data_IF_099495561462
#
_entry.id   IF_099495561462
#
_cell.length_a   1.000
_cell.length_b   1.000
_cell.length_c   1.000
_cell.angle_alpha   90.00
_cell.angle_beta   90.00
_cell.angle_gamma   90.00
#
_symmetry.space_group_name_H-M   'P 1'
#
loop_
_entity.id
_entity.type
_entity.pdbx_description
1 polymer ?
#
# COMPACT_ATOMS: atom_id res chain seq x y z
N UNK A 1 -32.19 49.36 5.54
CA UNK A 1 -32.30 47.91 6.24
C UNK A 1 -33.25 48.07 7.60
N UNK A 2 -34.32 47.64 7.88
CA UNK A 2 -35.46 47.36 9.03
C UNK A 2 -33.99 46.97 10.08
N UNK A 3 -34.17 47.27 11.58
CA UNK A 3 -33.41 46.32 12.64
C UNK A 3 -33.32 45.06 12.77
N UNK A 4 -33.89 44.43 12.59
CA UNK A 4 -34.43 43.08 12.41
C UNK A 4 -33.76 42.14 11.06
N UNK A 5 -33.65 43.34 9.88
CA UNK A 5 -33.11 42.47 8.97
C UNK A 5 -31.73 42.57 9.20
N UNK A 6 -31.10 43.43 10.05
CA UNK A 6 -29.41 43.54 10.53
C UNK A 6 -29.21 42.54 11.56
N UNK A 7 -30.04 41.90 12.60
CA UNK A 7 -29.85 40.78 13.53
C UNK A 7 -30.22 39.57 12.88
N UNK A 8 -31.02 39.71 11.90
CA UNK A 8 -31.04 38.10 11.05
C UNK A 8 -29.83 38.04 10.19
N UNK A 9 -29.22 39.03 9.53
CA UNK A 9 -28.04 38.83 9.10
C UNK A 9 -26.75 38.28 9.52
N UNK A 10 -26.82 39.74 10.94
CA UNK A 10 -25.43 38.46 11.41
C UNK A 10 -25.74 37.37 12.59
N UNK A 11 -26.98 36.83 12.95
CA UNK A 11 -27.05 36.24 13.11
C UNK A 11 -26.36 34.72 12.39
N UNK A 12 -27.45 34.65 11.46
CA UNK A 12 -26.93 34.07 10.13
C UNK A 12 -25.42 34.03 9.72
N UNK A 13 -24.78 35.05 9.74
CA UNK A 13 -23.15 35.16 9.25
C UNK A 13 -22.66 34.78 10.40
N UNK A 14 -22.86 34.64 11.28
CA UNK A 14 -22.18 33.82 12.92
C UNK A 14 -22.21 32.46 12.69
N UNK A 15 -23.49 31.59 12.25
CA UNK A 15 -23.91 30.46 12.16
C UNK A 15 -22.92 29.81 11.27
N UNK A 16 -22.89 30.69 9.83
CA UNK A 16 -22.10 30.26 8.25
C UNK A 16 -20.78 30.06 9.06
N UNK A 17 -20.24 30.81 9.29
CA UNK A 17 -18.80 31.21 10.22
C UNK A 17 -18.33 30.44 10.85
N UNK A 18 -19.26 29.74 11.95
CA UNK A 18 -19.02 28.91 13.06
C UNK A 18 -18.71 27.43 12.00
N UNK A 19 -19.88 27.69 11.15
CA UNK A 19 -20.04 26.00 10.07
C UNK A 19 -19.05 25.64 9.05
N UNK A 20 -18.38 26.76 8.90
CA UNK A 20 -17.13 26.82 7.94
C UNK A 20 -16.37 26.70 8.12
N UNK A 21 -15.64 26.96 9.87
CA UNK A 21 -14.41 26.88 10.43
C UNK A 21 -14.39 25.26 10.87
N UNK A 22 -15.95 24.47 11.36
CA UNK A 22 -15.69 23.39 12.00
C UNK A 22 -15.42 22.39 10.14
N UNK A 23 -15.97 22.60 9.50
CA UNK A 23 -15.98 21.82 7.88
C UNK A 23 -14.32 21.86 7.65
N UNK A 24 -13.70 23.50 7.91
CA UNK A 24 -12.61 23.29 7.50
C UNK A 24 -11.58 22.06 8.08
N UNK A 25 -11.59 22.35 9.39
CA UNK A 25 -10.69 21.71 10.65
C UNK A 25 -11.62 19.89 10.19
N UNK A 26 -12.65 19.73 9.91
CA UNK A 26 -12.95 18.43 9.82
C UNK A 26 -12.37 17.64 8.49
N UNK A 27 -12.40 18.62 7.50
CA UNK A 27 -11.72 18.34 6.05
C UNK A 27 -9.89 18.00 6.43
N UNK A 28 -9.25 19.20 7.03
CA UNK A 28 -8.24 18.66 6.98
C UNK A 28 -7.82 17.57 7.94
N UNK A 29 -8.20 17.48 9.43
CA UNK A 29 -8.12 16.21 10.26
C UNK A 29 -8.55 14.76 8.98
N UNK A 30 -9.74 14.63 8.26
CA UNK A 30 -9.49 13.56 7.30
C UNK A 30 -8.97 13.12 6.30
N UNK A 31 -7.99 14.33 5.87
CA UNK A 31 -7.18 13.91 4.38
C UNK A 31 -6.05 13.65 5.60
N UNK A 32 -5.42 14.05 6.55
CA UNK A 32 -4.60 13.68 7.12
C UNK A 32 -4.42 12.37 7.12
N UNK A 33 -5.58 11.77 8.38
CA UNK A 33 -5.89 10.81 8.66
C UNK A 33 -5.86 9.63 7.74
N UNK A 34 -6.59 9.87 6.79
CA UNK A 34 -6.11 9.37 5.33
C UNK A 34 -5.18 9.09 4.26
N UNK A 35 -4.35 9.77 4.67
CA UNK A 35 -2.99 9.48 3.55
C UNK A 35 -2.15 8.86 4.92
N UNK A 36 -2.04 8.99 5.80
CA UNK A 36 -1.35 8.36 7.03
C UNK A 36 -1.56 6.53 7.50
N UNK A 37 -3.46 6.49 7.15
CA UNK A 37 -3.58 5.35 7.29
C UNK A 37 -3.09 4.60 5.67
N UNK A 38 -3.34 5.01 4.29
CA UNK A 38 -2.99 4.51 3.08
C UNK A 38 -1.80 4.47 3.51
N UNK A 39 -0.99 5.27 3.62
CA UNK A 39 0.88 5.29 3.77
C UNK A 39 1.10 3.88 4.63
N UNK A 40 0.44 3.74 5.73
CA UNK A 40 0.53 2.63 6.80
C UNK A 40 -0.17 1.11 5.93
N UNK A 41 -1.19 1.14 5.49
CA UNK A 41 -1.29 -0.29 4.45
C UNK A 41 -0.29 -0.44 3.33
N UNK A 42 0.12 0.52 2.52
CA UNK A 42 1.15 -0.01 1.74
C UNK A 42 2.19 -0.33 2.41
N UNK A 43 2.43 0.52 3.32
CA UNK A 43 4.04 -0.15 3.83
C UNK A 43 3.49 -1.73 4.34
N UNK A 44 2.84 -1.90 4.93
CA UNK A 44 2.21 -3.19 5.15
C UNK A 44 2.16 -3.91 3.93
N UNK A 45 1.74 -3.73 3.47
CA UNK A 45 1.36 -4.33 1.76
C UNK A 45 3.11 -4.57 1.31
N UNK A 46 3.65 -4.07 1.40
CA UNK A 46 5.46 -4.13 1.17
C UNK A 46 5.94 -5.24 2.26
N UNK A 47 5.64 -5.12 3.49
CA UNK A 47 6.44 -6.01 4.66
C UNK A 47 5.48 -8.19 4.41
N UNK A 48 4.35 -7.71 3.89
CA UNK A 48 3.84 -8.95 3.62
C UNK A 48 4.58 -9.30 2.23
N UNK A 49 4.29 -8.61 1.16
CA UNK A 49 5.22 -9.07 0.29
C UNK A 49 6.43 -9.28 0.12
N UNK A 50 7.75 -9.06 1.17
CA UNK A 50 8.88 -9.49 2.02
C UNK A 50 8.18 -10.89 2.65
N UNK A 51 7.26 -11.13 3.44
CA UNK A 51 6.58 -12.36 3.47
C UNK A 51 6.86 -13.33 2.41
N UNK A 52 6.60 -12.92 1.92
CA UNK A 52 5.84 -13.68 0.28
C UNK A 52 7.27 -14.14 -0.45
N UNK A 53 8.22 -13.24 -0.21
CA UNK A 53 9.28 -13.59 -0.89
C UNK A 53 10.38 -14.50 0.39
N UNK A 54 10.23 -13.98 1.62
CA UNK A 54 11.13 -15.35 2.44
C UNK A 54 10.64 -16.85 2.39
N UNK A 55 9.49 -17.03 2.33
CA UNK A 55 8.66 -17.63 2.27
C UNK A 55 9.12 -18.61 0.81
N UNK A 56 9.65 -17.96 -0.18
CA UNK A 56 10.26 -18.29 -1.52
C UNK A 56 11.53 -19.39 -1.55
N UNK A 57 12.26 -18.03 -0.58
CA UNK A 57 13.54 -19.15 -0.29
C UNK A 57 13.51 -19.97 0.49
N UNK A 58 12.24 -20.45 1.04
CA UNK A 58 12.33 -21.64 2.16
C UNK A 58 11.35 -22.49 1.21
N UNK A 59 10.99 -22.32 0.49
CA UNK A 59 10.52 -23.76 -0.53
C UNK A 59 11.88 -24.06 -1.16
N UNK A 60 12.45 -22.88 -1.82
CA UNK A 60 13.69 -23.43 -2.56
C UNK A 60 15.00 -24.27 -1.75
N UNK A 61 14.53 -23.54 -0.51
CA UNK A 61 16.02 -24.41 0.55
C UNK A 61 15.11 -25.80 0.47
N UNK A 62 14.19 -26.25 0.86
CA UNK A 62 13.44 -27.82 1.18
C UNK A 62 13.59 -28.60 -0.11
N UNK A 63 13.35 -27.57 -1.43
CA UNK A 63 13.44 -28.15 -2.57
C UNK A 63 15.47 -28.71 -2.95
N UNK A 64 15.95 -27.80 -2.48
CA UNK A 64 17.28 -28.24 -2.67
C UNK A 64 18.13 -29.46 -1.45
N UNK A 65 17.18 -29.38 -0.35
CA UNK A 65 17.26 -30.33 0.23
C UNK A 65 16.63 -31.64 -0.13
N UNK A 66 15.55 -31.89 -0.42
CA UNK A 66 15.11 -33.05 -1.30
C UNK A 66 15.87 -33.65 -2.24
N UNK A 67 16.58 -32.51 -3.25
CA UNK A 67 17.50 -32.96 -4.30
C UNK A 67 18.53 -33.44 -3.77
N UNK A 68 19.46 -33.09 -2.74
CA UNK A 68 20.11 -33.17 -2.19
C UNK A 68 20.41 -34.87 -1.55
N UNK A 69 19.52 -34.82 -0.99
CA UNK A 69 19.10 -36.71 -0.19
C UNK A 69 18.84 -37.78 -1.66
N UNK A 70 18.44 -37.09 -2.51
CA UNK A 70 18.31 -37.84 -3.69
C UNK A 70 19.54 -38.39 -4.77
N UNK A 71 20.26 -37.22 -4.78
CA UNK A 71 21.22 -37.04 -5.77
C UNK A 71 22.39 -37.81 -4.59
N UNK A 72 22.34 -37.47 -3.33
CA UNK A 72 23.85 -38.13 -2.84
C UNK A 72 24.17 -40.13 -2.62
N UNK A 73 22.29 -40.43 -2.58
CA UNK A 73 22.35 -42.07 -3.04
C UNK A 73 23.42 -42.45 -4.58
N UNK A 74 23.46 -41.42 -5.46
CA UNK A 74 23.61 -42.01 -7.00
C UNK A 74 25.34 -41.73 -6.94
N UNK A 75 25.67 -40.48 -6.12
CA UNK A 75 27.20 -40.14 -6.29
C UNK A 75 27.88 -40.95 -5.33
N UNK A 76 27.22 -41.73 -4.14
CA UNK A 76 27.89 -42.58 -3.18
C UNK A 76 28.25 -43.57 -3.95
N UNK A 77 26.99 -44.71 -4.77
CA UNK A 77 27.37 -45.54 -5.72
C UNK A 77 28.37 -45.01 -7.08
N UNK A 78 29.03 -44.34 -7.45
CA UNK A 78 30.35 -44.08 -8.26
C UNK A 78 31.21 -43.60 -7.55
N UNK A 79 31.56 -43.68 -6.67
CA UNK A 79 32.69 -42.59 -5.78
C UNK A 79 33.60 -43.71 -5.92
N UNK A 80 33.76 -45.55 -5.73
CA UNK A 80 34.25 -46.40 -6.08
C UNK A 80 34.56 -47.41 -7.30
N UNK A 81 34.07 -46.52 -8.23
CA UNK A 81 33.48 -47.39 -9.57
C UNK A 81 33.99 -46.89 -10.40
N UNK A 82 34.10 -47.72 -11.54
CA UNK A 82 35.14 -47.62 -12.63
C UNK A 82 34.83 -46.43 -13.34
N UNK A 83 35.35 -45.63 -14.49
CA UNK A 83 34.66 -44.82 -15.54
C UNK A 83 33.68 -44.94 -15.87
N UNK A 84 33.08 -46.12 -16.18
CA UNK A 84 31.83 -46.41 -16.93
C UNK A 84 30.41 -46.12 -15.79
N UNK A 85 30.56 -46.67 -14.71
CA UNK A 85 29.79 -46.80 -13.84
C UNK A 85 29.51 -45.00 -13.16
N UNK A 86 31.34 -44.54 -13.15
CA UNK A 86 30.99 -42.92 -13.10
C UNK A 86 30.22 -41.79 -13.54
N UNK A 87 30.48 -41.95 -15.00
CA UNK A 87 29.26 -41.37 -15.93
C UNK A 87 28.11 -42.05 -15.94
N UNK A 88 28.03 -43.34 -15.47
CA UNK A 88 26.21 -43.67 -15.66
C UNK A 88 25.85 -42.93 -14.16
N UNK A 89 26.64 -42.62 -13.20
CA UNK A 89 25.96 -42.31 -11.84
C UNK A 89 25.34 -40.25 -12.41
N UNK A 90 26.79 -39.92 -13.35
CA UNK A 90 26.23 -39.14 -13.44
C UNK A 90 25.62 -38.79 -14.83
N UNK A 91 25.42 -39.44 -15.40
CA UNK A 91 23.78 -39.32 -16.28
C UNK A 91 22.27 -39.36 -15.85
N UNK A 92 22.37 -40.44 -14.38
CA UNK A 92 21.15 -40.64 -13.71
C UNK A 92 21.01 -39.62 -12.95
N UNK A 93 22.07 -38.60 -12.60
CA UNK A 93 21.71 -36.92 -11.39
C UNK A 93 20.98 -36.02 -12.87
N UNK A 94 22.21 -36.39 -13.80
CA UNK A 94 21.22 -35.72 -14.81
C UNK A 94 19.85 -35.43 -15.32
N UNK A 95 19.63 -36.38 -15.23
CA UNK A 95 17.69 -37.28 -15.21
C UNK A 95 17.45 -36.64 -14.15
N UNK A 96 17.57 -36.60 -13.02
CA UNK A 96 17.10 -36.06 -11.65
C UNK A 96 17.16 -34.90 -11.81
N UNK A 97 17.82 -34.46 -12.17
CA UNK A 97 17.77 -32.30 -12.31
C UNK A 97 17.33 -31.92 -13.04
N UNK A 98 16.71 -32.83 -14.43
CA UNK A 98 16.50 -32.25 -15.49
C UNK A 98 15.05 -32.45 -15.19
N UNK A 99 14.44 -33.78 -14.13
CA UNK A 99 12.67 -34.06 -13.81
C UNK A 99 12.55 -33.01 -13.01
N UNK A 100 13.55 -32.45 -12.04
CA UNK A 100 13.18 -31.39 -10.38
C UNK A 100 12.97 -30.23 -11.67
N UNK A 101 13.73 -29.91 -12.55
CA UNK A 101 13.56 -28.73 -13.33
C UNK A 101 12.30 -28.20 -13.27
N UNK A 102 11.73 -29.31 -14.57
CA UNK A 102 9.99 -29.37 -14.67
C UNK A 102 9.24 -28.98 -14.11
N UNK A 103 9.80 -29.88 -12.64
CA UNK A 103 8.70 -29.97 -11.86
C UNK A 103 8.30 -28.81 -11.19
N UNK A 104 9.30 -28.05 -10.31
CA UNK A 104 9.83 -27.46 -9.53
C UNK A 104 9.61 -25.79 -10.51
N UNK A 105 9.54 -25.70 -11.59
CA UNK A 105 9.91 -24.61 -12.79
C UNK A 105 11.19 -24.10 -12.31
N UNK A 106 12.55 -24.69 -12.00
CA UNK A 106 13.73 -24.09 -11.76
C UNK A 106 14.48 -23.46 -12.76
N UNK A 107 14.96 -22.48 -12.63
CA UNK A 107 15.85 -21.81 -13.70
C UNK A 107 17.11 -22.46 -14.32
N UNK A 108 17.88 -23.04 -12.86
CA UNK A 108 18.81 -23.49 -13.01
C UNK A 108 19.26 -24.47 -11.76
N UNK A 109 20.34 -25.74 -12.10
CA UNK A 109 20.23 -26.70 -11.17
C UNK A 109 22.23 -26.70 -11.52
N UNK A 110 22.77 -27.03 -10.60
CA UNK A 110 24.09 -27.34 -10.34
C UNK A 110 24.49 -28.16 -9.06
N UNK A 111 25.24 -29.53 -9.67
CA UNK A 111 26.09 -30.21 -8.64
C UNK A 111 27.46 -30.15 -8.34
N UNK A 112 27.85 -29.38 -7.50
CA UNK A 112 29.57 -29.16 -7.33
C UNK A 112 30.06 -29.99 -6.12
N UNK A 113 31.37 -30.35 -5.95
CA UNK A 113 31.99 -31.08 -5.35
C UNK A 113 32.48 -29.80 -4.06
N UNK A 114 33.66 -30.67 -2.70
CA UNK A 114 34.18 -29.63 -1.91
C UNK A 114 34.35 -28.84 -2.18
N UNK A 115 35.38 -28.36 -3.21
CA UNK A 115 36.01 -27.51 -4.07
C UNK A 115 35.08 -26.36 -4.29
N UNK A 116 34.05 -26.75 -4.63
CA UNK A 116 33.00 -25.84 -5.39
C UNK A 116 32.83 -26.00 -6.96
N UNK A 117 33.75 -27.01 -7.58
CA UNK A 117 34.05 -27.41 -8.72
C UNK A 117 32.78 -28.01 -9.20
N UNK A 118 31.99 -27.45 -10.43
CA UNK A 118 30.89 -28.39 -11.43
C UNK A 118 31.00 -29.72 -11.86
N UNK A 119 30.17 -30.59 -11.03
CA UNK A 119 30.62 -31.95 -11.43
C UNK A 119 28.89 -32.20 -13.03
N UNK A 120 27.97 -31.46 -12.45
CA UNK A 120 26.90 -31.92 -13.44
C UNK A 120 25.78 -30.57 -13.05
N UNK A 121 24.89 -30.67 -14.46
CA UNK A 121 24.62 -29.36 -14.84
C UNK A 121 23.01 -30.07 -15.19
N UNK A 122 21.82 -29.47 -15.07
CA UNK A 122 20.85 -29.66 -16.03
C UNK A 122 20.49 -29.69 -17.12
N UNK A 123 21.58 -28.70 -17.98
CA UNK A 123 21.08 -28.55 -19.44
C UNK A 123 22.18 -28.96 -20.13
N UNK A 124 23.54 -28.77 -19.54
CA UNK A 124 25.15 -28.98 -20.07
C UNK A 124 25.54 -29.43 -19.65
N UNK A 125 27.19 -30.38 -20.29
CA UNK A 125 28.29 -30.68 -19.87
C UNK A 125 28.99 -29.41 -19.17
N UNK A 126 29.27 -29.50 -17.85
CA UNK A 126 30.09 -28.53 -17.34
C UNK A 126 31.78 -28.24 -17.90
N UNK A 127 31.55 -26.79 -18.26
CA UNK A 127 33.07 -26.25 -18.49
C UNK A 127 34.18 -26.80 -18.03
N UNK A 128 35.20 -27.56 -18.93
CA UNK A 128 36.91 -27.75 -17.92
C UNK A 128 37.06 -26.25 -16.64
N UNK A 129 37.22 -26.92 -16.00
CA UNK A 129 37.48 -25.94 -14.70
C UNK A 129 36.46 -24.98 -14.20
N UNK A 130 35.04 -25.12 -14.86
CA UNK A 130 33.72 -24.35 -14.14
C UNK A 130 33.76 -24.72 -12.45
N UNK A 131 33.69 -23.11 -11.82
CA UNK A 131 33.99 -23.34 -9.97
C UNK A 131 32.73 -22.30 -9.60
N UNK A 132 32.07 -22.81 -8.70
CA UNK A 132 31.46 -21.57 -8.59
C UNK A 132 32.11 -20.92 -7.15
N UNK A 133 32.86 -21.38 -6.85
CA UNK A 133 33.96 -20.69 -5.93
C UNK A 133 35.25 -20.01 -6.93
N UNK A 134 35.05 -19.42 -7.65
CA UNK A 134 36.07 -18.40 -8.33
C UNK A 134 36.56 -17.37 -7.16
N UNK A 135 38.01 -17.20 -7.77
CA UNK A 135 38.44 -16.09 -6.95
C UNK A 135 37.93 -14.49 -6.92
N UNK A 136 37.65 -14.21 -8.32
CA UNK A 136 36.91 -12.79 -8.27
C UNK A 136 35.02 -13.04 -8.61
N UNK A 137 34.61 -13.99 -8.53
CA UNK A 137 33.21 -13.87 -8.23
C UNK A 137 32.71 -15.40 -7.62
N UNK A 138 32.25 -15.41 -6.02
CA UNK A 138 31.92 -16.33 -5.45
C UNK A 138 30.24 -16.52 -5.09
N UNK A 139 30.06 -17.54 -5.71
CA UNK A 139 28.31 -17.38 -5.27
C UNK A 139 28.41 -17.61 -3.58
N UNK A 140 27.45 -16.34 -3.25
CA UNK A 140 27.38 -16.52 -1.26
C UNK A 140 26.73 -17.42 -1.00
N UNK A 141 26.11 -18.32 -1.78
CA UNK A 141 25.20 -19.58 -1.20
C UNK A 141 26.23 -20.85 -0.85
N UNK A 142 26.43 -20.59 -1.90
CA UNK A 142 27.65 -21.90 -2.56
C UNK A 142 28.80 -21.88 -1.52
N UNK A 143 29.01 -20.47 -1.37
CA UNK A 143 30.33 -20.14 0.02
C UNK A 143 29.86 -20.93 1.17
N UNK A 144 28.63 -20.47 1.87
CA UNK A 144 28.19 -20.40 2.76
C UNK A 144 27.92 -21.81 3.43
N UNK A 145 27.49 -23.07 2.18
CA UNK A 145 27.01 -24.10 2.66
C UNK A 145 28.74 -24.98 2.49
N UNK A 146 28.92 -24.81 1.68
CA UNK A 146 30.20 -25.45 1.73
C UNK A 146 31.74 -24.97 3.00
N UNK A 147 31.43 -23.56 3.26
CA UNK A 147 32.05 -23.45 4.59
C UNK A 147 31.27 -24.26 5.97
N UNK A 148 30.36 -24.20 5.86
CA UNK A 148 29.54 -24.94 7.02
C UNK A 148 30.22 -26.54 7.06
N UNK A 149 30.01 -27.23 5.58
CA UNK A 149 30.17 -28.55 5.59
C UNK A 149 31.77 -28.79 5.86
N UNK A 150 32.49 -27.69 5.99
CA UNK A 150 34.15 -28.20 6.72
C UNK A 150 34.26 -27.85 8.08
N UNK A 151 33.09 -27.76 8.37
CA UNK A 151 33.00 -27.24 10.11
C UNK A 151 31.95 -28.66 10.73
N UNK A 152 31.57 -30.16 9.42
CA UNK A 152 30.82 -30.16 9.55
C UNK A 152 29.54 -30.46 10.18
N UNK A 153 28.93 -29.26 9.59
CA UNK A 153 27.78 -29.06 9.57
C UNK A 153 26.96 -29.19 8.37
N UNK A 154 25.66 -29.61 8.83
CA UNK A 154 24.55 -30.18 7.39
C UNK A 154 23.93 -28.42 7.78
N UNK A 155 24.25 -27.73 6.71
CA UNK A 155 23.61 -26.26 6.86
C UNK A 155 23.12 -25.91 5.17
N UNK A 156 22.21 -26.00 5.18
CA UNK A 156 20.95 -25.62 3.73
C UNK A 156 21.03 -24.21 3.94
N UNK A 157 21.14 -23.26 2.85
CA UNK A 157 21.32 -21.69 2.69
C UNK A 157 20.53 -21.39 1.73
N UNK A 158 19.73 -20.35 1.82
CA UNK A 158 19.15 -19.99 0.53
C UNK A 158 18.94 -17.91 0.66
N UNK A 159 19.52 -17.33 -0.54
CA UNK A 159 19.56 -15.89 -0.64
C UNK A 159 18.95 -15.40 -1.71
N UNK A 160 18.61 -13.64 -2.20
CA UNK A 160 18.70 -13.26 -3.11
C UNK A 160 20.01 -13.46 -3.57
N UNK A 161 20.50 -13.30 -4.95
CA UNK A 161 21.93 -13.46 -5.14
C UNK A 161 21.69 -12.20 -6.62
N UNK A 162 22.77 -11.34 -6.98
CA UNK A 162 23.36 -10.75 -8.07
C UNK A 162 24.15 -11.33 -8.81
N UNK A 163 23.77 -12.20 -9.96
CA UNK A 163 24.78 -12.86 -10.80
C UNK A 163 25.18 -12.21 -12.03
N UNK A 164 26.23 -12.22 -12.52
CA UNK A 164 27.04 -11.03 -13.23
C UNK A 164 28.12 -11.48 -14.35
N UNK A 165 27.94 -11.38 -15.49
CA UNK A 165 29.52 -11.37 -16.18
C UNK A 165 29.52 -12.61 -16.52
N UNK A 166 30.30 -13.58 -16.05
CA UNK A 166 30.99 -14.78 -16.84
C UNK A 166 30.15 -16.32 -16.17
N UNK A 167 29.82 -15.51 -14.87
CA UNK A 167 28.61 -16.41 -14.17
C UNK A 167 27.38 -16.49 -14.78
N UNK A 168 26.66 -15.13 -14.99
CA UNK A 168 25.22 -15.14 -15.92
C UNK A 168 25.59 -16.13 -16.86
N UNK A 169 26.71 -16.24 -18.03
CA UNK A 169 27.14 -16.64 -18.92
C UNK A 169 26.77 -17.79 -18.59
N UNK A 170 27.84 -18.14 -17.56
CA UNK A 170 28.20 -19.84 -16.82
C UNK A 170 26.61 -20.97 -16.63
N UNK A 171 25.53 -20.03 -16.37
CA UNK A 171 24.27 -20.06 -16.50
C UNK A 171 23.84 -21.05 -17.20
N UNK A 172 24.31 -21.00 -18.87
CA UNK A 172 24.32 -21.41 -19.75
C UNK A 172 22.40 -21.49 -19.55
N UNK A 173 21.31 -20.45 -19.25
CA UNK A 173 19.78 -20.17 -19.78
C UNK A 173 19.50 -20.83 -20.64
N UNK A 174 18.28 -21.67 -20.86
CA UNK A 174 17.84 -22.14 -21.58
C UNK A 174 16.81 -20.98 -22.28
N UNK A 175 15.85 -21.43 -23.45
CA UNK A 175 15.20 -20.60 -23.93
C UNK A 175 13.43 -20.07 -23.12
N UNK A 176 13.87 -20.62 -21.73
CA UNK A 176 12.77 -20.83 -20.89
C UNK A 176 13.14 -19.92 -19.87
N UNK A 177 14.33 -19.75 -19.63
CA UNK A 177 14.91 -18.49 -18.59
C UNK A 177 15.44 -17.28 -19.82
N UNK A 178 15.18 -16.54 -20.13
CA UNK A 178 15.46 -14.91 -20.24
C UNK A 178 16.01 -13.93 -19.45
N UNK A 179 17.09 -13.92 -18.97
CA UNK A 179 17.00 -12.45 -18.29
C UNK A 179 16.84 -10.95 -19.18
N UNK A 180 15.74 -10.42 -18.64
CA UNK A 180 15.07 -9.55 -19.18
C UNK A 180 16.42 -7.49 -18.93
N UNK A 181 16.66 -7.31 -20.08
CA UNK A 181 17.31 -6.30 -19.86
C UNK A 181 16.65 -5.53 -19.98
N UNK A 182 17.44 -3.78 -20.06
CA UNK A 182 16.50 -2.25 -20.11
C UNK A 182 16.17 -2.07 -21.20
N UNK A 183 16.80 -2.66 -22.13
CA UNK A 183 16.44 -2.09 -23.88
C UNK A 183 15.64 -3.54 -24.31
N UNK A 184 15.53 -4.37 -23.94
CA UNK A 184 15.19 -5.82 -24.90
C UNK A 184 16.30 -6.42 -25.33
N UNK A 185 17.65 -6.03 -24.93
CA UNK A 185 18.51 -6.77 -25.21
C UNK A 185 19.18 -7.72 -23.52
N UNK A 186 19.61 -8.55 -23.90
CA UNK A 186 20.18 -9.05 -22.47
C UNK A 186 20.91 -8.36 -21.74
N UNK A 187 20.18 -8.84 -20.43
CA UNK A 187 20.57 -8.06 -19.03
C UNK A 187 22.05 -8.33 -19.10
N UNK A 188 22.87 -7.86 -18.27
CA UNK A 188 24.27 -7.82 -18.13
C UNK A 188 24.36 -8.77 -16.47
N UNK A 189 22.84 -8.27 -15.43
CA UNK A 189 23.11 -8.74 -14.71
C UNK A 189 21.57 -9.30 -14.16
N UNK A 190 21.31 -10.98 -13.45
CA UNK A 190 20.01 -11.28 -13.09
C UNK A 190 19.87 -10.66 -11.34
N UNK A 191 19.25 -10.92 -10.80
CA UNK A 191 18.59 -10.98 -9.99
C UNK A 191 17.88 -12.82 -9.70
N UNK A 192 18.67 -13.30 -8.78
CA UNK A 192 18.42 -14.76 -8.37
C UNK A 192 17.74 -15.17 -7.42
N UNK A 193 17.05 -15.97 -6.62
CA UNK A 193 16.89 -16.56 -5.98
C UNK A 193 17.51 -17.92 -5.65
N UNK A 194 18.05 -18.02 -4.98
CA UNK A 194 19.46 -19.57 -4.89
C UNK A 194 19.05 -20.08 -3.69
N UNK A 195 19.22 -21.05 -3.57
CA UNK A 195 19.12 -21.42 -2.63
C UNK A 195 20.29 -23.37 -2.95
N UNK A 196 21.49 -23.63 -1.80
CA UNK A 196 22.10 -24.48 -1.92
C UNK A 196 21.75 -25.68 -0.39
N UNK A 197 22.07 -26.93 -0.78
CA UNK A 197 22.43 -27.64 0.12
C UNK A 197 23.56 -28.78 0.23
N UNK A 198 24.18 -28.95 1.38
CA UNK A 198 25.07 -30.07 1.67
C UNK A 198 24.69 -31.32 0.98
N UNK A 199 25.71 -32.21 0.00
CA UNK A 199 25.48 -33.67 -0.46
C UNK A 199 25.98 -34.48 1.14
N UNK A 200 25.38 -35.37 1.82
CA UNK A 200 26.13 -35.53 2.61
C UNK A 200 25.47 -37.43 3.11
N UNK A 201 26.17 -38.11 3.15
CA UNK A 201 25.89 -39.30 3.84
C UNK A 201 27.11 -40.06 4.07
N UNK A 202 26.73 -41.11 4.77
CA UNK A 202 27.93 -41.94 5.33
C UNK A 202 28.79 -41.58 6.54
N UNK A 203 28.54 -40.23 7.25
CA UNK A 203 29.16 -39.50 8.08
C UNK A 203 29.98 -38.68 7.04
N UNK A 204 29.93 -37.96 5.72
CA UNK A 204 30.88 -37.62 4.69
C UNK A 204 30.28 -36.61 4.22
N UNK A 205 30.38 -35.45 3.90
CA UNK A 205 30.31 -34.33 2.36
C UNK A 205 31.30 -34.81 1.55
N UNK A 206 30.41 -34.84 0.54
CA UNK A 206 30.58 -34.93 -0.93
C UNK A 206 30.81 -33.28 -1.40
N UNK A 207 30.02 -32.38 -1.50
CA UNK A 207 30.25 -31.38 -2.76
C UNK A 207 28.66 -30.82 -2.01
N UNK A 208 27.61 -30.17 -2.95
CA UNK A 208 25.95 -29.37 -2.75
C UNK A 208 25.41 -29.73 -3.95
N UNK A 209 24.48 -29.11 -3.83
CA UNK A 209 23.50 -29.01 -4.88
C UNK A 209 23.08 -27.61 -4.57
N UNK A 210 23.25 -26.95 -5.82
CA UNK A 210 22.42 -25.58 -5.77
C UNK A 210 21.24 -25.28 -7.09
N UNK A 211 20.41 -24.30 -6.33
CA UNK A 211 19.56 -24.59 -7.55
C UNK A 211 18.53 -22.90 -7.33
N UNK A 212 18.21 -23.26 -8.64
CA UNK A 212 17.70 -20.99 -8.56
C UNK A 212 16.32 -20.92 -9.06
N UNK A 213 15.92 -19.55 -9.17
CA UNK A 213 15.12 -19.42 -10.05
C UNK A 213 15.55 -17.18 -10.10
N UNK A 214 15.36 -17.24 -11.32
CA UNK A 214 15.37 -15.59 -11.85
C UNK A 214 14.58 -14.80 -11.70
N UNK A 215 14.65 -13.53 -11.21
CA UNK A 215 13.48 -13.08 -10.65
C UNK A 215 12.87 -11.93 -11.81
N UNK A 216 14.11 -11.47 -12.85
CA UNK A 216 13.61 -11.11 -14.14
C UNK A 216 13.72 -11.73 -15.18
N UNK A 217 13.00 -13.10 -15.40
CA UNK A 217 13.07 -13.99 -16.18
C UNK A 217 11.99 -13.50 -17.03
N UNK A 218 12.17 -13.04 -18.72
CA UNK A 218 11.64 -12.86 -19.86
C UNK A 218 10.25 -13.67 -19.89
N UNK A 219 10.80 -14.73 -19.68
CA UNK A 219 9.63 -15.98 -20.45
C UNK A 219 8.83 -16.38 -19.28
N UNK A 220 7.51 -15.74 -19.59
CA UNK A 220 6.57 -16.19 -18.87
C UNK A 220 5.12 -16.06 -19.18
N UNK A 221 4.04 -16.84 -19.33
CA UNK A 221 4.08 -17.37 -17.34
C UNK A 221 4.87 -19.05 -18.07
N UNK A 222 5.51 -19.60 -16.63
CA UNK A 222 5.86 -20.74 -16.26
C UNK A 222 4.89 -22.04 -16.38
N UNK A 223 4.48 -22.92 -17.24
CA UNK A 223 3.77 -24.00 -17.33
C UNK A 223 3.76 -24.84 -15.94
N UNK A 224 2.50 -24.77 -14.93
CA UNK A 224 2.40 -25.55 -13.94
C UNK A 224 1.29 -24.51 -12.75
N UNK A 225 1.32 -25.59 -11.89
CA UNK A 225 0.38 -24.86 -10.97
C UNK A 225 0.96 -25.10 -8.98
N UNK A 226 2.17 -25.28 -9.17
CA UNK A 226 3.02 -24.92 -7.93
C UNK A 226 3.00 -23.54 -7.77
N UNK A 227 3.29 -22.78 -6.28
CA UNK A 227 3.63 -21.97 -6.13
C UNK A 227 5.18 -21.74 -6.69
N UNK A 228 6.12 -22.82 -6.66
CA UNK A 228 7.57 -22.11 -7.69
C UNK A 228 7.02 -21.41 -8.91
N UNK A 229 5.93 -21.94 -9.51
CA UNK A 229 6.19 -21.99 -11.04
C UNK A 229 5.07 -20.68 -10.98
N UNK A 230 5.21 -19.86 -10.44
CA UNK A 230 4.37 -18.53 -10.68
C UNK A 230 5.31 -17.72 -10.14
N UNK A 231 5.70 -16.36 -10.95
CA UNK A 231 6.75 -15.45 -10.67
C UNK A 231 6.52 -15.01 -9.24
N UNK A 232 7.48 -14.57 -8.72
CA UNK A 232 6.93 -14.20 -7.29
C UNK A 232 6.48 -12.79 -7.14
N UNK A 233 6.17 -11.87 -8.01
CA UNK A 233 6.04 -10.47 -8.36
C UNK A 233 4.19 -10.63 -8.49
N UNK A 234 4.30 -11.94 -9.59
CA UNK A 234 2.49 -12.34 -9.89
C UNK A 234 2.15 -12.95 -8.39
N UNK A 235 2.34 -13.95 -8.00
CA UNK A 235 2.14 -14.61 -6.81
C UNK A 235 1.80 -13.65 -5.62
N UNK A 236 2.69 -12.51 -5.45
CA UNK A 236 2.25 -11.57 -4.69
C UNK A 236 1.76 -10.74 -4.61
N UNK A 237 1.00 -9.94 -5.80
CA UNK A 237 0.14 -9.19 -6.12
C UNK A 237 -1.53 -10.43 -6.33
N UNK A 238 -1.53 -11.92 -6.90
CA UNK A 238 -2.50 -12.19 -5.86
C UNK A 238 -3.10 -12.93 -5.14
N UNK A 239 -1.86 -12.64 -4.12
CA UNK A 239 -2.16 -12.73 -2.33
C UNK A 239 -2.81 -11.43 -1.92
N UNK A 240 -2.25 -10.54 -2.44
CA UNK A 240 -2.26 -9.35 -1.83
C UNK A 240 -3.47 -8.17 -2.21
N UNK A 241 -3.87 -8.38 -3.54
CA UNK A 241 -4.72 -7.13 -4.23
C UNK A 241 -5.47 -8.12 -5.12
N UNK A 242 -5.46 -9.68 -5.22
CA UNK A 242 -6.25 -10.22 -6.02
C UNK A 242 -6.47 -9.64 -7.42
N UNK A 243 -7.92 -8.80 -7.52
CA UNK A 243 -7.72 -8.33 -8.98
C UNK A 243 -7.64 -6.69 -9.35
N UNK A 244 -7.12 -6.22 -8.03
CA UNK A 244 -6.84 -5.00 -8.18
C UNK A 244 -6.46 -4.21 -8.95
N UNK A 245 -6.23 -2.92 -9.40
CA UNK A 245 -5.14 -2.23 -9.79
C UNK A 245 -4.18 -1.88 -9.29
N UNK A 246 -3.37 -2.65 -8.57
CA UNK A 246 -2.44 -2.89 -7.78
C UNK A 246 -1.45 -3.67 -8.31
N UNK A 247 -0.26 -3.18 -8.24
CA UNK A 247 0.98 -4.48 -8.79
C UNK A 247 2.25 -4.74 -7.04
N UNK A 248 2.93 -5.40 -7.85
CA UNK A 248 3.99 -5.98 -6.92
C UNK A 248 5.33 -5.98 -8.07
N UNK A 249 6.34 -5.19 -7.69
CA UNK A 249 7.51 -5.15 -8.21
C UNK A 249 8.63 -5.40 -7.60
N UNK A 250 9.75 -5.88 -8.78
CA UNK A 250 11.25 -6.05 -7.99
C UNK A 250 11.89 -5.39 -8.82
N UNK A 251 13.04 -4.72 -7.76
CA UNK A 251 14.57 -3.78 -7.67
C UNK A 251 15.24 -4.44 -7.77
N UNK A 252 16.80 -4.46 -8.20
CA UNK A 252 17.45 -4.58 -7.80
C UNK A 252 18.98 -3.32 -8.08
N UNK A 253 19.46 -3.06 -7.41
CA UNK A 253 20.33 -1.77 -7.65
C UNK A 253 19.36 -0.43 -7.75
N UNK A 254 18.25 -0.28 -7.25
CA UNK A 254 18.21 1.05 -7.78
C UNK A 254 16.80 1.06 -8.79
N UNK A 255 16.73 -0.28 -9.74
CA UNK A 255 15.97 -0.21 -11.09
C UNK A 255 15.35 -1.43 -10.91
N UNK A 256 13.92 -1.58 -11.46
CA UNK A 256 12.84 -2.65 -11.53
C UNK A 256 13.29 -3.30 -12.57
N UNK A 257 13.34 -4.42 -12.19
CA UNK A 257 14.05 -5.78 -13.05
C UNK A 257 12.34 -6.61 -13.07
N UNK A 258 11.57 -6.63 -12.17
CA UNK A 258 10.17 -7.69 -12.77
C UNK A 258 9.04 -6.81 -12.18
N UNK A 259 7.90 -7.36 -12.78
CA UNK A 259 6.69 -6.37 -12.32
C UNK A 259 5.76 -6.89 -12.67
N UNK A 260 4.49 -7.17 -11.53
CA UNK A 260 3.46 -7.96 -11.93
C UNK A 260 2.35 -6.69 -12.87
N UNK A 261 2.41 -5.85 -12.90
CA UNK A 261 1.70 -4.53 -13.89
C UNK A 261 1.58 -4.83 -14.95
N UNK A 262 0.26 -5.41 -15.63
CA UNK A 262 0.48 -5.28 -17.06
C UNK A 262 -0.46 -3.73 -17.48
N UNK A 263 0.14 -3.00 -17.23
CA UNK A 263 -0.54 -1.76 -17.85
C UNK A 263 -1.10 -1.64 -19.67
N UNK A 264 -2.48 -1.76 -19.03
CA UNK A 264 -3.16 -1.66 -20.25
C UNK A 264 -3.68 -0.38 -19.93
N UNK A 265 -2.84 0.62 -20.42
CA UNK A 265 -3.00 1.70 -20.81
C UNK A 265 -3.77 1.90 -22.25
N UNK A 266 -4.50 2.18 -22.30
CA UNK A 266 -5.53 2.67 -23.51
C UNK A 266 -6.13 1.72 -24.43
N UNK A 267 -7.10 0.60 -24.44
CA UNK A 267 -7.85 0.27 -25.43
C UNK A 267 -7.18 -0.17 -26.33
N UNK A 268 -6.16 -0.10 -26.61
CA UNK A 268 -5.25 -0.48 -28.20
C UNK A 268 -4.80 -1.99 -27.62
N UNK A 269 -4.69 -2.74 -28.00
CA UNK A 269 -4.53 -4.36 -28.37
C UNK A 269 -2.56 -3.89 -28.38
N UNK A 270 -1.65 -4.14 -27.82
CA UNK A 270 -0.29 -4.51 -27.90
C UNK A 270 0.72 -3.58 -26.96
N UNK A 271 0.22 -2.47 -26.05
CA UNK A 271 1.96 -1.76 -25.72
C UNK A 271 1.61 -2.10 -24.10
N UNK A 272 2.46 -3.35 -23.71
CA UNK A 272 2.75 -3.47 -22.51
C UNK A 272 3.81 -2.39 -21.82
N UNK A 273 3.01 -1.65 -21.20
CA UNK A 273 4.10 -0.51 -20.76
C UNK A 273 4.92 -1.22 -19.58
N UNK A 274 6.45 -1.62 -19.87
CA UNK A 274 6.98 -2.50 -18.59
C UNK A 274 7.55 -1.22 -18.22
N UNK A 275 7.49 -1.59 -16.83
CA UNK A 275 8.03 -1.02 -15.55
C UNK A 275 9.60 -1.37 -15.62
N UNK A 276 9.81 -2.40 -16.26
CA UNK A 276 11.44 -3.02 -16.24
C UNK A 276 11.92 -1.69 -16.78
N UNK A 277 13.64 -1.62 -15.99
CA UNK A 277 14.55 -0.19 -16.12
C UNK A 277 14.10 0.94 -15.59
N UNK A 278 12.71 0.95 -15.29
CA UNK A 278 12.95 2.17 -14.39
C UNK A 278 13.58 2.52 -13.23
N UNK A 279 14.35 3.94 -12.47
CA UNK A 279 14.80 3.60 -11.60
C UNK A 279 13.53 3.91 -10.45
N UNK A 280 14.14 3.59 -9.30
CA UNK A 280 13.05 3.94 -7.95
C UNK A 280 14.13 3.89 -7.05
N UNK A 281 13.34 4.76 -5.69
CA UNK A 281 14.22 4.77 -4.44
C UNK A 281 13.98 4.05 -3.40
N UNK A 282 14.36 3.08 -3.81
CA UNK A 282 14.35 1.43 -2.96
C UNK A 282 14.49 1.83 -0.96
N UNK A 283 14.69 3.31 -0.72
CA UNK A 283 15.27 3.12 0.66
C UNK A 283 13.98 3.13 1.89
N UNK A 284 12.97 2.27 1.16
CA UNK A 284 12.07 2.19 2.17
C UNK A 284 11.00 3.27 2.48
N UNK A 285 11.41 4.69 1.95
CA UNK A 285 9.88 5.51 1.71
C UNK A 285 9.55 5.33 0.08
N UNK A 286 7.91 6.47 0.64
CA UNK A 286 7.16 6.27 -0.25
C UNK A 286 7.99 6.56 -1.40
N UNK A 287 7.77 5.93 -2.36
CA UNK A 287 7.97 6.93 -3.85
C UNK A 287 6.99 7.01 -4.36
N UNK A 288 6.98 7.67 -5.47
CA UNK A 288 5.63 8.40 -6.40
C UNK A 288 6.43 8.22 -7.90
N UNK A 289 5.85 7.23 -8.51
CA UNK A 289 6.33 6.64 -10.32
C UNK A 289 4.46 7.02 -10.94
N UNK A 290 5.43 7.58 -12.20
CA UNK A 290 4.20 7.98 -13.31
C UNK A 290 4.28 7.35 -14.44
N UNK A 291 3.41 6.08 -14.81
CA UNK A 291 3.33 5.36 -15.75
C UNK A 291 2.33 5.51 -17.53
N UNK A 292 2.43 6.36 -18.06
CA UNK A 292 1.77 6.73 -19.06
C UNK A 292 1.21 8.13 -18.09
N UNK A 293 -0.28 8.45 -17.87
CA UNK A 293 -1.03 9.37 -17.47
C UNK A 293 -1.54 8.81 -16.10
N UNK A 294 -0.77 7.47 -15.47
CA UNK A 294 -1.58 7.29 -14.03
C UNK A 294 -0.26 7.46 -13.01
N UNK A 295 -0.21 8.49 -11.99
CA UNK A 295 0.17 8.24 -10.90
C UNK A 295 -0.05 7.10 -9.78
N UNK A 296 1.32 6.50 -9.44
CA UNK A 296 1.10 5.30 -8.37
C UNK A 296 2.14 5.78 -7.24
N UNK A 297 1.85 5.21 -6.32
CA UNK A 297 2.75 5.45 -5.13
C UNK A 297 2.82 3.79 -4.80
N UNK A 298 4.16 4.01 -4.23
CA UNK A 298 4.91 2.24 -4.20
C UNK A 298 5.95 2.79 -2.50
N UNK A 299 5.79 1.30 -1.64
CA UNK A 299 6.42 1.20 -0.79
C UNK A 299 7.81 -0.57 -0.54
N UNK A 300 8.94 -0.26 -0.26
CA UNK A 300 9.59 -1.18 -0.67
C UNK A 300 9.94 -2.10 0.74
N UNK A 301 9.76 -3.21 0.17
CA UNK A 301 10.54 -4.12 1.68
C UNK A 301 12.17 -4.48 0.77
N UNK A 302 13.08 -4.74 1.65
CA UNK A 302 14.47 -4.83 1.04
C UNK A 302 14.66 -6.25 1.54
N UNK A 303 15.28 -6.96 0.40
CA UNK A 303 15.97 -8.12 0.03
C UNK A 303 17.16 -8.40 -0.11
N UNK A 304 17.14 -9.01 1.59
CA UNK A 304 18.81 -9.42 2.35
C UNK A 304 19.44 -10.61 1.88
N UNK A 305 20.80 -10.19 1.41
CA UNK A 305 21.91 -11.14 1.32
C UNK A 305 22.07 -11.79 2.72
N UNK A 306 22.71 -13.22 1.89
CA UNK A 306 23.47 -13.85 2.87
C UNK A 306 24.51 -12.64 3.83
N UNK A 307 25.21 -12.20 3.48
CA UNK A 307 26.02 -11.77 3.97
C UNK A 307 25.40 -10.17 4.88
N UNK A 308 23.79 -10.04 4.82
CA UNK A 308 23.40 -9.14 4.92
C UNK A 308 23.49 -7.71 4.24
N UNK A 309 24.02 -7.92 3.18
CA UNK A 309 24.41 -6.55 2.06
C UNK A 309 22.52 -6.55 1.66
N UNK A 310 22.38 -5.43 0.81
CA UNK A 310 21.22 -5.41 -0.30
C UNK A 310 21.32 -6.18 -1.38
N UNK A 311 20.36 -7.06 -1.47
CA UNK A 311 20.55 -7.95 -2.88
C UNK A 311 19.19 -6.85 -3.64
N UNK A 312 18.46 -6.30 -3.26
CA UNK A 312 17.27 -5.42 -4.17
C UNK A 312 16.20 -5.36 -3.50
N UNK A 313 15.47 -5.03 -3.30
CA UNK A 313 13.88 -4.80 -2.86
C UNK A 313 12.51 -5.44 -3.50
N UNK A 314 11.59 -5.63 -2.75
CA UNK A 314 10.59 -6.11 -3.63
C UNK A 314 9.46 -4.80 -2.90
N UNK A 315 8.87 -4.38 -4.09
CA UNK A 315 7.92 -3.37 -4.00
C UNK A 315 6.65 -3.29 -4.20
N UNK A 316 5.50 -2.73 -3.22
CA UNK A 316 4.41 -2.65 -3.87
C UNK A 316 3.67 -1.32 -4.64
N UNK A 317 2.93 -1.68 -5.01
CA UNK A 317 2.35 0.01 -6.04
C UNK A 317 1.07 -0.49 -6.27
N UNK A 318 0.17 1.03 -5.56
CA UNK A 318 -1.34 1.11 -5.74
C UNK A 318 -1.48 2.29 -6.57
N UNK A 319 -2.41 2.45 -7.98
CA UNK A 319 -2.80 3.46 -8.36
C UNK A 319 -3.40 4.55 -7.54
N UNK A 320 -2.60 6.11 -7.89
CA UNK A 320 -3.42 7.36 -7.18
C UNK A 320 -4.91 6.89 -7.20
N UNK A 321 -5.46 6.55 -8.23
CA UNK A 321 -6.66 7.13 -8.60
C UNK A 321 -7.66 5.57 -7.34
N UNK A 322 -7.31 4.59 -7.15
CA UNK A 322 -7.59 3.64 -6.18
C UNK A 322 -7.10 4.05 -5.09
N UNK A 323 -6.05 4.58 -4.79
CA UNK A 323 -5.95 5.25 -3.39
C UNK A 323 -6.47 6.28 -2.85
N UNK A 324 -6.98 7.25 -3.88
CA UNK A 324 -7.38 8.55 -4.03
C UNK A 324 -9.08 7.99 -3.89
N UNK A 325 -9.46 7.14 -4.70
CA UNK A 325 -10.79 7.30 -5.15
C UNK A 325 -11.54 7.55 -4.19
N UNK A 326 -11.86 6.14 -3.38
CA UNK A 326 -12.41 5.85 -2.09
C UNK A 326 -12.10 7.56 -1.28
N UNK A 327 -11.58 7.76 -0.72
CA UNK A 327 -11.46 9.00 -0.26
C UNK A 327 -11.74 10.69 -1.01
N UNK A 328 -11.89 10.74 -2.32
CA UNK A 328 -12.31 11.21 -3.30
C UNK A 328 -13.95 11.56 -3.26
N UNK A 329 -14.54 9.99 -3.24
CA UNK A 329 -15.71 10.01 -3.69
C UNK A 329 -16.74 10.52 -1.97
N UNK A 330 -15.85 10.30 -0.54
CA UNK A 330 -16.44 10.69 0.41
C UNK A 330 -15.84 12.20 0.90
N UNK A 331 -15.14 12.81 0.13
CA UNK A 331 -14.86 14.06 -0.28
C UNK A 331 -15.91 14.93 -0.84
N UNK A 332 -16.43 13.98 -1.74
CA UNK A 332 -17.30 14.97 -2.65
C UNK A 332 -18.70 14.86 -1.57
N UNK A 333 -19.01 13.59 -1.26
CA UNK A 333 -20.33 13.31 -0.15
C UNK A 333 -20.19 14.32 1.24
N UNK A 334 -18.66 14.69 1.44
CA UNK A 334 -18.85 15.86 2.53
C UNK A 334 -18.83 16.89 2.28
N UNK A 335 -18.69 17.36 1.02
CA UNK A 335 -19.18 18.81 0.37
C UNK A 335 -20.48 19.01 0.32
N UNK A 336 -21.03 18.14 -0.57
CA UNK A 336 -22.60 17.96 -0.59
C UNK A 336 -23.03 18.06 0.83
N UNK A 337 -22.86 17.24 1.98
CA UNK A 337 -23.15 17.79 3.32
C UNK A 337 -22.72 19.05 4.02
N UNK A 338 -21.95 19.48 3.67
CA UNK A 338 -21.56 20.62 4.00
C UNK A 338 -22.38 21.97 3.34
N UNK A 339 -22.42 21.97 1.96
CA UNK A 339 -23.37 22.85 1.58
C UNK A 339 -24.90 22.67 2.30
N UNK A 340 -25.39 21.43 2.38
CA UNK A 340 -26.84 21.53 2.64
C UNK A 340 -26.96 22.23 3.85
N UNK A 341 -25.89 21.30 5.22
CA UNK A 341 -26.06 21.99 6.71
C UNK A 341 -25.50 24.07 6.38
N UNK A 342 -24.68 24.41 5.69
CA UNK A 342 -25.06 25.26 5.44
C UNK A 342 -26.37 26.07 5.40
N UNK A 343 -26.73 25.62 4.18
CA UNK A 343 -28.32 26.65 3.59
C UNK A 343 -29.17 26.62 4.76
N UNK A 344 -29.21 25.25 5.22
CA UNK A 344 -30.29 24.61 6.41
C UNK A 344 -29.58 25.64 7.97
N UNK A 345 -28.95 25.71 8.31
CA UNK A 345 -28.04 26.54 9.09
C UNK A 345 -29.02 28.50 8.66
N UNK A 346 -28.23 28.89 7.78
CA UNK A 346 -28.40 30.33 6.69
C UNK A 346 -30.20 30.38 7.47
N UNK A 347 -30.78 29.27 6.97
CA UNK A 347 -32.10 29.37 6.47
C UNK A 347 -33.01 29.51 8.35
N UNK A 348 -32.64 28.47 9.20
CA UNK A 348 -33.02 28.37 10.34
C UNK A 348 -32.20 29.87 11.49
N UNK A 349 -30.87 30.15 11.24
CA UNK A 349 -30.48 32.03 11.52
C UNK A 349 -31.30 32.84 11.06
N UNK A 350 -31.70 32.63 9.97
CA UNK A 350 -32.14 33.69 9.19
C UNK A 350 -33.81 34.01 9.86
N UNK A 351 -34.34 32.95 10.13
CA UNK A 351 -35.71 32.93 10.11
C UNK A 351 -35.62 33.58 12.29
N UNK A 352 -34.54 32.45 12.57
CA UNK A 352 -34.63 32.89 14.02
C UNK A 352 -34.41 34.55 14.25
N UNK A 353 -33.56 34.99 13.46
CA UNK A 353 -33.06 36.40 13.59
C UNK A 353 -34.41 37.79 12.84
N UNK A 354 -34.96 37.06 11.98
CA UNK A 354 -36.18 37.62 11.56
C UNK A 354 -37.44 37.89 12.78
N UNK A 355 -37.49 36.80 13.61
CA UNK A 355 -38.34 36.40 14.55
C UNK A 355 -38.03 37.07 15.61
N UNK A 356 -36.86 37.24 16.25
CA UNK A 356 -36.49 37.75 17.22
C UNK A 356 -36.17 39.66 16.93
N UNK A 357 -35.69 39.90 15.48
CA UNK A 357 -35.47 41.11 15.26
C UNK A 357 -37.35 41.70 15.26
N UNK A 358 -38.39 41.29 14.78
CA UNK A 358 -39.45 41.90 15.08
C UNK A 358 -40.16 41.76 16.24
N UNK A 359 -39.88 41.05 17.26
CA UNK A 359 -40.20 41.04 18.92
C UNK A 359 -39.98 42.41 19.38
N UNK A 360 -38.05 42.64 19.49
CA UNK A 360 -37.27 44.14 19.54
C UNK A 360 -38.01 45.41 18.62
N UNK A 361 -38.62 45.12 17.43
CA UNK A 361 -38.97 46.58 16.67
C UNK A 361 -40.18 46.67 17.18
N UNK A 362 -41.31 45.46 17.69
CA UNK A 362 -42.69 46.08 18.33
C UNK A 362 -42.03 46.40 19.95
N UNK A 363 -41.47 45.91 20.77
CA UNK A 363 -41.23 46.85 21.96
C UNK A 363 -40.94 48.24 21.40
N UNK A 364 -39.93 47.90 20.83
CA UNK A 364 -39.14 49.80 20.56
C UNK A 364 -40.86 51.11 20.17
N UNK A 365 -41.14 49.89 19.53
CA UNK A 365 -42.53 51.21 19.46
C UNK A 365 -43.66 51.12 20.29
N UNK A 366 -43.82 49.94 20.96
CA UNK A 366 -44.83 50.28 22.07
C UNK A 366 -44.07 51.33 23.23
N UNK A 367 -42.80 51.22 23.65
CA UNK A 367 -42.09 52.05 24.47
C UNK A 367 -41.85 53.62 24.33
N UNK A 368 -42.15 53.82 22.69
CA UNK A 368 -42.19 55.10 21.67
C UNK A 368 -43.41 55.65 22.09
N UNK A 369 -44.52 54.84 21.62
CA UNK A 369 -46.06 55.26 22.33
C UNK A 369 -46.25 55.81 23.73
N UNK A 370 -45.83 54.74 24.54
CA UNK A 370 -46.05 55.15 26.09
C UNK A 370 -44.84 56.27 26.39
N UNK A 371 -44.10 56.99 26.02
CA UNK A 371 -42.80 57.97 25.31
C UNK A 371 -43.72 59.16 25.31
N UNK A 372 -44.85 59.20 24.20
CA UNK A 372 -45.79 59.98 23.73
C UNK A 372 -47.27 60.09 24.47
N UNK A 373 -47.30 59.52 25.41
CA UNK A 373 -48.20 59.05 26.22
C UNK A 373 -49.58 58.66 26.04
N UNK A 374 -48.93 57.58 24.84
CA UNK A 374 -50.16 56.82 24.28
C UNK A 374 -50.17 55.53 25.02
N UNK A 375 -51.11 55.88 26.41
CA UNK A 375 -51.20 54.44 27.46
C UNK A 375 -52.68 53.56 27.32
N UNK A 376 -52.66 53.59 26.33
CA UNK A 376 -54.58 53.08 26.09
C UNK A 376 -54.15 51.50 25.67
N UNK A 377 -53.31 51.20 24.75
CA UNK A 377 -52.71 49.94 24.40
C UNK A 377 -52.03 49.22 24.76
N UNK A 378 -51.61 47.89 25.07
CA UNK A 378 -51.01 46.82 26.13
C UNK A 378 -49.94 47.01 25.03
N UNK A 379 -48.66 46.14 25.77
CA UNK A 379 -47.47 45.99 25.43
C UNK A 379 -47.69 44.26 24.64
N UNK A 380 -48.41 44.55 23.04
CA UNK A 380 -48.40 43.73 22.38
C UNK A 380 -47.13 42.66 22.38
N UNK A 381 -46.75 41.35 22.77
CA UNK A 381 -45.78 40.51 22.48
C UNK A 381 -46.23 39.71 21.01
N UNK A 382 -45.47 39.99 19.67
CA UNK A 382 -46.29 39.21 18.58
C UNK A 382 -46.11 38.04 18.69
N UNK A 383 -45.46 37.43 19.17
CA UNK A 383 -44.89 36.05 19.14
C UNK A 383 -46.20 35.07 20.10
N UNK A 384 -47.28 35.40 21.19
CA UNK A 384 -47.93 34.86 21.53
C UNK A 384 -49.59 34.85 20.80
N UNK A 385 -49.68 34.69 19.38
CA UNK A 385 -50.94 33.83 19.49
C UNK A 385 -51.32 32.57 19.94
N UNK A 386 -52.51 33.21 20.40
CA UNK A 386 -53.38 32.27 20.97
C UNK A 386 -52.99 30.96 20.39
N UNK A 387 -52.64 29.70 20.58
CA UNK A 387 -52.41 28.57 19.95
C UNK A 387 -51.26 27.87 18.97
N UNK A 388 -50.21 28.48 19.15
CA UNK A 388 -48.87 28.27 18.60
C UNK A 388 -48.65 27.20 19.81
N UNK A 389 -48.34 25.90 19.15
CA UNK A 389 -47.16 24.74 19.76
C UNK A 389 -45.73 25.28 19.56
N UNK A 390 -45.41 26.46 20.25
CA UNK A 390 -43.74 26.51 20.52
C UNK A 390 -43.55 26.14 21.26
N UNK A 391 -42.11 25.10 21.35
CA UNK A 391 -40.85 24.82 22.31
C UNK A 391 -41.00 25.60 23.60
N UNK A 392 -41.28 25.53 24.83
CA UNK A 392 -41.42 26.08 26.28
C UNK A 392 -40.18 27.08 26.31
N UNK A 393 -39.45 26.96 25.72
CA UNK A 393 -38.17 27.48 25.81
C UNK A 393 -37.92 28.72 24.70
N UNK A 394 -39.09 29.21 24.19
CA UNK A 394 -39.19 30.60 23.12
C UNK A 394 -40.41 31.23 23.96
N UNK A 395 -40.64 30.83 24.93
CA UNK A 395 -41.67 31.34 25.68
C UNK A 395 -41.61 32.43 26.62
N UNK A 396 -40.52 31.96 27.29
CA UNK A 396 -39.97 32.74 28.55
C UNK A 396 -38.61 33.02 28.43
N UNK A 397 -38.06 33.74 27.42
CA UNK A 397 -36.96 34.96 27.24
C UNK A 397 -36.89 35.99 27.83
N UNK A 398 -35.92 36.39 27.79
CA UNK A 398 -35.30 38.24 28.39
C UNK A 398 -36.61 38.67 27.07
N UNK A 399 -36.57 39.25 26.56
CA UNK A 399 -37.67 39.92 25.56
C UNK A 399 -38.94 39.53 25.55
N UNK A 400 -39.42 38.54 26.12
CA UNK A 400 -40.78 38.34 27.20
C UNK A 400 -40.81 39.10 28.46
N UNK A 401 -39.88 38.57 28.90
CA UNK A 401 -39.50 39.62 31.06
C UNK A 401 -39.83 41.14 30.53
N UNK A 402 -38.90 41.51 29.03
CA UNK A 402 -38.81 42.92 29.31
C UNK A 402 -40.34 43.41 28.31
N UNK A 403 -41.00 42.87 27.93
CA UNK A 403 -42.20 42.98 27.67
C UNK A 403 -43.24 42.88 28.30
N UNK A 404 -43.38 42.41 29.58
CA UNK A 404 -44.13 42.19 31.20
C UNK A 404 -43.66 43.31 31.67
N UNK A 405 -42.16 43.64 31.78
CA UNK A 405 -41.91 44.92 32.79
C UNK A 405 -42.24 46.24 32.21
N UNK A 406 -42.39 46.17 30.73
CA UNK A 406 -43.00 47.33 29.91
C UNK A 406 -44.34 47.38 30.10
N UNK A 407 -44.70 46.37 29.96
CA UNK A 407 -46.63 46.79 30.43
C UNK A 407 -46.65 46.82 31.71
N UNK A 408 -46.14 46.34 33.02
CA UNK A 408 -46.08 46.94 34.62
C UNK A 408 -45.94 48.46 34.74
N UNK A 409 -44.67 48.86 33.73
CA UNK A 409 -44.66 50.35 33.55
C UNK A 409 -45.58 51.20 33.33
N UNK A 410 -45.82 50.69 32.31
CA UNK A 410 -46.97 51.22 31.49
C UNK A 410 -48.38 51.44 32.17
N UNK A 411 -48.97 50.46 33.35
CA UNK A 411 -50.11 50.57 33.71
C UNK A 411 -50.19 51.35 34.72
N UNK A 412 -48.39 51.67 35.62
CA UNK A 412 -47.52 52.11 36.78
C UNK A 412 -48.29 53.43 35.89
N UNK A 413 -47.91 54.10 34.98
CA UNK A 413 -48.02 55.53 34.75
C UNK A 413 -49.38 55.67 34.39
N UNK A 414 -50.20 54.92 33.80
CA UNK A 414 -51.87 55.21 33.72
C UNK A 414 -52.88 55.21 34.55
N UNK A 415 -52.10 54.79 35.37
CA UNK A 415 -52.91 54.76 37.55
C UNK A 415 -52.41 56.08 37.63
N UNK A 416 -50.95 56.40 37.97
CA UNK A 416 -50.61 57.30 38.05
C UNK A 416 -51.32 59.12 37.54
N UNK A 417 -51.46 58.81 36.52
CA UNK A 417 -52.20 59.73 35.71
C UNK A 417 -53.52 59.75 35.74
N UNK A 418 -54.34 58.84 36.08
CA UNK A 418 -56.10 58.70 37.05
C UNK A 418 -56.10 59.44 37.86
N UNK A 419 -54.70 59.16 38.88
CA UNK A 419 -55.25 60.19 40.28
C UNK A 419 -54.62 61.60 40.07
N UNK A 420 -54.03 61.81 38.89
CA UNK A 420 -53.63 63.21 39.05
C UNK A 420 -54.71 63.75 38.72
N UNK A 421 -55.70 63.22 37.28
CA UNK A 421 -56.94 63.89 37.02
C UNK A 421 -58.41 63.64 38.04
N UNK A 422 -58.22 62.78 39.00
CA UNK A 422 -58.86 63.02 39.86
C UNK A 422 -59.15 64.01 41.25
N UNK A 423 -58.18 64.83 40.99
CA UNK A 423 -57.72 65.74 42.11
C UNK A 423 -57.46 67.09 41.31
#
# INVERSE_FOLDING_TARGET
>A
MRLSEKIAALCAGVVLVTITIILVISFQQFSSYWQERSASELQNNARAAGGIYEKRLAELRSAAQRLAVEITGKIIAGSEATDAERNQARAQVQDILSTAQNELSLDFLTVADLSGRVLVKHNDQPAANETLLSDNDKNPVAERVLAEAKYGRIFPAASAVIERGERLAQLNLTQRARVEGRDGQGAEDALMFEAGAPLFAAGRFFGLVLVGQIANNSVNPRPGAGSLQTPLEVEARQLLYGNAEAGVVIATEGVIVASSVNSTANGETGGKLSLVGVRCDTSGKEDKITIGDIGYKMSWHPMKSLDGSDAGAIGVLVSESEYVGPAGRLRTIMILIAIVAIILAGAVGFLFGMQLGKRVNSLTESANRMAVGELSRGVEDPIAPAGSRLPAFLSRDEVSRLAEKLDEMRESFRQAIERMRKR
#
